data_IF_517064334160
#
_entry.id   IF_517064334160
#
_cell.length_a   1.000
_cell.length_b   1.000
_cell.length_c   1.000
_cell.angle_alpha   90.00
_cell.angle_beta   90.00
_cell.angle_gamma   90.00
#
_symmetry.space_group_name_H-M   'P 1'
#
loop_
_entity.id
_entity.type
_entity.pdbx_description
1 polymer ?
#
# COMPACT_ATOMS: atom_id res chain seq x y z
N UNK A 1 16.84 -31.39 -7.74
CA UNK A 1 15.65 -30.13 -7.83
C UNK A 1 15.29 -29.49 -6.40
N UNK A 2 15.84 -29.71 -5.52
CA UNK A 2 15.82 -28.61 -4.34
C UNK A 2 16.72 -27.44 -4.58
N UNK A 3 17.98 -27.45 -5.15
CA UNK A 3 19.46 -26.63 -5.32
C UNK A 3 18.54 -25.41 -6.49
N UNK A 4 17.99 -25.85 -7.39
CA UNK A 4 17.51 -24.94 -8.70
C UNK A 4 16.68 -23.85 -8.23
N UNK A 5 15.58 -24.58 -7.10
CA UNK A 5 14.04 -23.94 -6.74
C UNK A 5 14.89 -22.46 -6.13
N UNK A 6 15.92 -22.77 -5.00
CA UNK A 6 16.31 -21.97 -4.00
C UNK A 6 17.36 -20.45 -4.82
N UNK A 7 18.07 -20.81 -5.85
CA UNK A 7 18.68 -20.26 -6.54
C UNK A 7 17.99 -19.24 -7.56
N UNK A 8 16.99 -19.28 -7.67
CA UNK A 8 15.93 -18.62 -9.01
C UNK A 8 15.20 -17.58 -7.82
N UNK A 9 14.28 -18.15 -6.27
CA UNK A 9 13.75 -17.32 -5.58
C UNK A 9 14.87 -16.57 -5.12
N UNK A 10 16.05 -16.82 -5.11
CA UNK A 10 17.10 -15.76 -4.49
C UNK A 10 17.23 -14.70 -5.11
N UNK A 11 17.51 -14.64 -6.70
CA UNK A 11 17.79 -14.59 -8.35
C UNK A 11 16.61 -13.36 -8.22
N UNK A 12 15.40 -13.48 -7.60
CA UNK A 12 14.13 -12.60 -8.12
C UNK A 12 13.88 -11.60 -6.32
N UNK A 13 13.87 -12.51 -5.14
CA UNK A 13 14.10 -11.57 -4.45
C UNK A 13 15.04 -10.60 -4.17
N UNK A 14 15.96 -11.34 -4.45
CA UNK A 14 17.70 -9.68 -4.99
C UNK A 14 16.99 -8.95 -5.93
N UNK A 15 16.69 -9.07 -7.10
CA UNK A 15 16.51 -8.30 -7.86
C UNK A 15 15.05 -7.34 -7.48
N UNK A 16 14.41 -7.73 -7.26
CA UNK A 16 12.80 -7.45 -6.71
C UNK A 16 13.48 -6.37 -5.53
N UNK A 17 13.93 -6.78 -4.55
CA UNK A 17 14.65 -5.90 -3.52
C UNK A 17 15.42 -4.83 -4.08
N UNK A 18 16.37 -4.83 -5.03
CA UNK A 18 17.46 -3.80 -5.42
C UNK A 18 16.65 -2.73 -6.27
N UNK A 19 15.85 -3.06 -7.03
CA UNK A 19 14.56 -2.79 -7.77
C UNK A 19 13.80 -1.87 -7.11
N UNK A 20 13.48 -2.60 -5.75
CA UNK A 20 12.47 -1.74 -4.83
C UNK A 20 13.39 -0.12 -4.25
N UNK A 21 14.57 -0.75 -4.19
CA UNK A 21 15.49 0.49 -3.31
C UNK A 21 15.78 1.68 -4.33
N UNK A 22 16.17 1.25 -5.27
CA UNK A 22 16.34 2.13 -6.56
C UNK A 22 15.25 3.00 -7.10
N UNK A 23 13.94 2.35 -7.17
CA UNK A 23 13.04 3.14 -7.51
C UNK A 23 12.06 3.83 -6.42
N UNK A 24 12.44 3.59 -4.92
CA UNK A 24 12.26 4.20 -3.77
C UNK A 24 13.09 5.76 -3.22
N UNK A 25 14.05 5.25 -4.07
CA UNK A 25 15.01 6.48 -3.69
C UNK A 25 15.28 7.13 -4.83
N UNK A 26 14.47 7.06 -5.99
CA UNK A 26 14.54 8.07 -7.21
C UNK A 26 13.27 8.75 -7.03
N UNK A 27 12.29 7.79 -6.64
CA UNK A 27 10.85 8.48 -6.58
C UNK A 27 10.64 9.29 -4.89
N UNK A 28 11.27 9.09 -4.47
CA UNK A 28 11.20 9.60 -3.08
C UNK A 28 11.29 11.46 -3.01
N UNK A 29 11.56 11.54 -3.76
CA UNK A 29 11.63 13.46 -3.85
C UNK A 29 10.02 13.71 -4.26
N UNK A 30 9.48 12.83 -5.14
CA UNK A 30 8.45 13.15 -5.76
C UNK A 30 7.38 12.54 -5.02
N UNK A 31 7.17 11.57 -3.96
CA UNK A 31 6.72 11.20 -2.97
C UNK A 31 6.06 12.08 -2.11
N UNK A 32 7.18 13.23 -1.79
CA UNK A 32 6.93 13.89 -0.47
C UNK A 32 6.67 15.25 -1.39
N UNK A 33 7.08 15.62 -2.65
CA UNK A 33 6.42 16.63 -3.41
C UNK A 33 4.39 16.54 -3.24
N UNK A 34 4.39 15.71 -3.43
CA UNK A 34 2.77 14.95 -3.64
C UNK A 34 2.26 15.11 -2.28
N UNK A 35 2.46 14.78 -1.10
CA UNK A 35 1.94 14.21 -0.35
C UNK A 35 1.81 15.76 0.16
N UNK A 36 3.15 16.69 0.43
CA UNK A 36 2.12 18.15 0.95
C UNK A 36 1.83 18.64 0.10
N UNK A 37 1.70 18.69 -1.30
CA UNK A 37 0.68 19.02 -2.22
C UNK A 37 -0.82 18.58 -1.99
N UNK A 38 -0.87 17.34 -1.76
CA UNK A 38 -2.41 16.85 -1.22
C UNK A 38 -2.57 17.57 0.80
N UNK A 39 -1.84 17.25 1.11
CA UNK A 39 -2.01 18.03 2.89
C UNK A 39 -2.29 19.49 2.58
N UNK A 40 -1.87 20.61 1.92
CA UNK A 40 -2.33 21.90 1.45
C UNK A 40 -3.82 21.77 1.03
N UNK A 41 -3.80 21.28 -0.02
CA UNK A 41 -5.21 21.20 -0.85
C UNK A 41 -6.28 20.74 0.34
N UNK A 42 -6.05 20.38 1.25
CA UNK A 42 -7.26 19.89 2.93
C UNK A 42 -7.06 21.49 3.59
N UNK A 43 -6.01 21.99 3.73
CA UNK A 43 -6.26 23.19 4.78
C UNK A 43 -7.08 24.50 3.88
N UNK A 44 -7.88 24.59 4.49
CA UNK A 44 -8.58 25.86 4.23
C UNK A 44 -8.03 26.88 4.90
N UNK A 45 -7.50 27.44 3.60
CA UNK A 45 -6.44 28.70 3.48
C UNK A 45 -5.67 28.83 2.57
N UNK A 46 -5.73 30.19 1.39
CA UNK A 46 -4.64 30.64 0.54
C UNK A 46 -3.72 29.24 -0.36
N UNK A 47 -4.26 28.66 -1.30
CA UNK A 47 -2.72 28.42 -1.90
C UNK A 47 -1.69 28.53 -2.22
N UNK A 48 -0.92 28.08 -1.45
CA UNK A 48 0.84 28.35 -1.73
C UNK A 48 1.03 27.93 -2.49
N UNK A 49 1.13 26.70 -3.02
CA UNK A 49 1.19 26.32 -4.40
C UNK A 49 0.36 25.70 -5.30
N UNK A 50 0.51 26.07 -6.73
CA UNK A 50 -0.61 26.31 -8.00
C UNK A 50 -0.30 24.40 -8.71
N UNK A 51 1.31 24.24 -8.60
CA UNK A 51 1.94 22.64 -9.34
C UNK A 51 2.88 22.27 -7.90
N UNK A 52 2.82 20.83 -7.85
CA UNK A 52 3.55 19.89 -7.54
C UNK A 52 5.11 20.61 -8.03
N UNK A 53 5.56 21.25 -9.22
CA UNK A 53 6.90 21.52 -9.29
C UNK A 53 7.05 23.45 -8.54
N UNK A 54 5.84 23.73 -7.63
CA UNK A 54 6.28 25.05 -7.17
C UNK A 54 6.91 23.97 -5.42
N UNK A 55 6.55 23.32 -5.26
CA UNK A 55 7.23 22.74 -3.84
C UNK A 55 8.80 22.01 -4.12
N UNK A 56 8.61 22.14 -5.63
CA UNK A 56 10.56 21.06 -5.64
C UNK A 56 11.51 22.43 -5.79
N UNK A 57 10.73 23.39 -6.64
CA UNK A 57 11.76 24.45 -6.69
C UNK A 57 11.69 25.45 -5.16
N UNK A 58 10.47 25.26 -4.86
CA UNK A 58 11.08 26.15 -2.96
C UNK A 58 12.38 25.32 -2.11
N UNK A 59 11.86 24.04 -2.43
CA UNK A 59 13.15 23.08 -1.87
C UNK A 59 14.60 23.07 -2.57
N UNK A 60 14.56 23.87 -3.58
CA UNK A 60 16.06 24.23 -4.05
C UNK A 60 16.21 25.35 -4.46
N UNK A 61 14.92 26.45 -4.16
CA UNK A 61 15.80 27.80 -3.70
C UNK A 61 15.57 28.23 -2.64
N UNK A 62 15.63 27.68 -1.28
CA UNK A 62 15.94 27.85 -0.26
C UNK A 62 17.08 26.24 -0.01
N UNK A 63 17.91 26.16 -0.65
CA UNK A 63 18.76 25.35 -0.52
C UNK A 63 18.31 24.12 0.58
N UNK A 64 17.54 23.13 0.86
CA UNK A 64 16.84 22.68 1.90
C UNK A 64 16.49 21.29 1.27
N UNK A 65 17.05 21.06 -0.19
CA UNK A 65 16.63 19.71 -0.77
C UNK A 65 16.94 18.68 0.19
N UNK A 66 17.65 18.47 1.06
CA UNK A 66 17.66 17.62 2.20
C UNK A 66 16.68 17.35 2.96
N UNK A 67 15.65 18.59 2.81
CA UNK A 67 14.79 18.63 3.92
C UNK A 67 13.04 17.86 3.16
N UNK A 68 13.83 17.64 1.65
CA UNK A 68 12.66 16.23 0.88
C UNK A 68 12.91 14.94 1.71
N UNK A 69 13.75 14.35 2.36
CA UNK A 69 13.49 13.29 3.36
C UNK A 69 13.41 13.11 4.58
N UNK A 70 12.78 14.80 4.78
CA UNK A 70 12.42 14.81 6.15
C UNK A 70 11.47 13.73 6.71
N UNK A 71 11.32 12.86 7.68
CA UNK A 71 10.29 11.95 7.84
C UNK A 71 10.37 10.69 7.12
N UNK A 72 11.43 10.62 6.34
CA UNK A 72 12.10 8.99 5.90
C UNK A 72 12.28 7.93 6.67
N UNK A 73 12.96 8.50 7.99
CA UNK A 73 13.08 7.51 8.90
C UNK A 73 12.25 6.97 9.68
N UNK A 74 11.09 7.87 9.97
CA UNK A 74 9.81 7.40 11.03
C UNK A 74 9.09 6.91 9.69
N UNK A 75 9.24 7.39 8.21
CA UNK A 75 8.45 5.99 7.09
C UNK A 75 9.11 4.98 7.50
N UNK A 76 10.46 4.45 6.99
CA UNK A 76 10.98 3.28 7.22
C UNK A 76 10.52 3.06 8.63
N UNK A 77 10.75 3.02 9.77
CA UNK A 77 10.27 1.99 10.83
C UNK A 77 8.84 1.72 10.88
N UNK A 78 8.00 3.35 10.72
CA UNK A 78 6.23 2.75 10.35
C UNK A 78 6.47 1.32 9.40
N UNK A 79 6.85 1.18 8.18
CA UNK A 79 6.80 0.71 7.38
C UNK A 79 7.18 -0.75 7.71
N UNK A 80 8.57 -0.78 8.21
CA UNK A 80 8.82 -2.14 9.46
C UNK A 80 7.89 -2.55 10.37
N UNK A 81 6.95 -1.59 11.16
CA UNK A 81 6.04 -2.23 12.09
C UNK A 81 4.97 -2.68 11.18
N UNK A 82 4.46 -2.08 10.21
CA UNK A 82 3.25 -2.10 9.95
C UNK A 82 3.85 -4.05 8.52
N UNK A 83 4.70 -3.72 8.25
CA UNK A 83 4.97 -5.05 7.44
C UNK A 83 5.07 -6.24 8.61
N UNK A 84 5.53 -6.10 9.28
CA UNK A 84 5.83 -7.42 10.95
C UNK A 84 4.29 -7.85 11.02
N UNK A 85 3.74 -6.61 11.75
CA UNK A 85 2.45 -6.72 12.50
C UNK A 85 1.36 -7.29 10.95
N UNK A 86 1.41 -6.99 10.19
CA UNK A 86 0.79 -7.38 9.06
C UNK A 86 1.02 -9.57 8.58
N UNK A 87 2.02 -9.54 8.44
CA UNK A 87 2.60 -10.67 8.22
C UNK A 87 2.20 -11.77 9.91
N UNK A 88 2.83 -11.15 10.59
CA UNK A 88 2.51 -11.94 11.85
C UNK A 88 0.76 -12.30 12.34
N UNK A 89 0.00 -11.29 12.03
CA UNK A 89 -1.51 -11.47 12.02
C UNK A 89 -2.38 -12.73 11.32
N UNK A 90 -1.55 -11.87 10.04
CA UNK A 90 -2.18 -12.70 8.61
C UNK A 90 -1.79 -14.39 8.75
N UNK A 91 -0.42 -14.67 9.52
CA UNK A 91 0.18 -16.10 9.79
C UNK A 91 -0.05 -16.77 11.17
N UNK A 92 -0.93 -15.87 11.93
CA UNK A 92 -1.66 -16.41 13.22
C UNK A 92 -3.22 -16.44 12.65
N UNK A 93 -3.98 -15.94 12.00
CA UNK A 93 -5.30 -16.40 11.14
C UNK A 93 -4.99 -17.53 10.27
N UNK A 94 -4.11 -17.26 9.49
CA UNK A 94 -4.10 -18.38 8.62
C UNK A 94 -3.30 -19.82 9.17
N UNK A 95 -2.90 -19.67 10.42
CA UNK A 95 -2.70 -21.17 11.28
C UNK A 95 -4.02 -21.52 12.17
N UNK A 96 -4.83 -20.38 12.46
CA UNK A 96 -6.24 -20.65 13.10
C UNK A 96 -7.37 -21.09 12.54
N UNK A 97 -7.06 -20.85 11.40
CA UNK A 97 -8.26 -21.15 10.20
C UNK A 97 -8.09 -22.59 9.94
N UNK A 98 -6.77 -22.99 9.35
CA UNK A 98 -6.39 -24.27 9.41
C UNK A 98 -6.72 -25.16 10.26
N UNK A 99 -6.41 -24.91 11.69
CA UNK A 99 -6.46 -25.97 12.59
C UNK A 99 -7.91 -25.84 12.98
N UNK A 100 -9.07 -25.09 12.36
CA UNK A 100 -10.31 -24.70 13.05
C UNK A 100 -11.23 -25.87 11.88
N UNK A 101 -10.62 -25.39 10.58
CA UNK A 101 -11.05 -26.53 9.41
C UNK A 101 -10.93 -27.58 8.83
N UNK A 102 -9.91 -27.53 9.19
CA UNK A 102 -9.06 -29.71 8.41
C UNK A 102 -8.85 -28.83 7.51
N UNK A 103 -8.41 -28.43 6.91
CA UNK A 103 -8.33 -28.45 5.39
C UNK A 103 -6.78 -27.90 5.16
N UNK A 104 -6.11 -28.60 3.95
CA UNK A 104 -4.75 -28.67 3.64
C UNK A 104 -4.65 -27.37 3.23
N UNK A 105 -5.43 -26.82 2.16
CA UNK A 105 -5.29 -25.70 1.29
C UNK A 105 -6.19 -24.52 2.17
N UNK A 106 -5.75 -23.36 1.45
CA UNK A 106 -6.75 -21.89 1.82
C UNK A 106 -7.60 -21.60 0.34
N UNK A 107 -8.21 -21.71 0.37
CA UNK A 107 -9.08 -21.45 -0.64
C UNK A 107 -9.42 -19.83 -0.64
N UNK A 108 -9.19 -19.00 -2.01
CA UNK A 108 -8.84 -17.72 -2.21
C UNK A 108 -9.60 -17.01 -1.85
N UNK A 109 -10.86 -17.09 -1.51
CA UNK A 109 -12.03 -16.17 -0.61
C UNK A 109 -11.62 -15.93 1.16
N UNK A 110 -11.56 -17.50 1.34
CA UNK A 110 -10.11 -17.15 2.57
C UNK A 110 -9.47 -16.37 3.01
N UNK A 111 -8.42 -17.03 2.09
CA UNK A 111 -7.03 -16.17 2.24
C UNK A 111 -7.01 -14.61 1.94
N UNK A 112 -8.13 -14.01 1.63
CA UNK A 112 -8.40 -12.29 1.09
C UNK A 112 -9.28 -12.01 2.51
N UNK A 113 -10.38 -12.88 2.90
CA UNK A 113 -10.48 -12.87 4.19
C UNK A 113 -9.66 -12.45 5.84
N UNK A 114 -8.54 -13.51 5.82
CA UNK A 114 -7.47 -13.54 6.76
C UNK A 114 -6.36 -12.29 6.58
N UNK A 115 -6.48 -12.00 4.57
CA UNK A 115 -5.46 -10.57 4.59
C UNK A 115 -6.27 -9.60 5.19
N UNK A 116 -7.32 -9.02 4.96
CA UNK A 116 -8.12 -8.24 5.17
C UNK A 116 -8.47 -8.01 6.80
N UNK A 117 -8.58 -9.03 7.63
CA UNK A 117 -8.13 -9.29 9.18
C UNK A 117 -7.02 -8.69 10.00
N UNK A 118 -5.44 -9.11 9.00
CA UNK A 118 -4.56 -8.91 9.27
C UNK A 118 -4.37 -7.40 9.16
N UNK A 119 -4.59 -6.70 7.91
CA UNK A 119 -4.48 -5.54 7.70
C UNK A 119 -5.14 -4.52 8.13
N UNK A 120 -6.06 -4.96 9.11
CA UNK A 120 -7.22 -4.19 10.00
C UNK A 120 -6.64 -4.14 11.16
N UNK A 121 -5.98 -5.15 11.75
CA UNK A 121 -5.02 -5.16 12.84
C UNK A 121 -4.14 -4.25 12.63
N UNK A 122 -2.99 -4.64 11.30
CA UNK A 122 -2.11 -3.47 11.11
C UNK A 122 -2.46 -2.31 11.57
N UNK A 123 -3.44 -1.57 10.85
CA UNK A 123 -3.90 -0.39 10.86
C UNK A 123 -4.55 0.62 12.27
N UNK A 124 -4.87 -0.60 13.32
CA UNK A 124 -5.25 -0.10 14.61
C UNK A 124 -3.65 -0.20 14.92
N UNK A 125 -3.02 -0.33 14.87
CA UNK A 125 -1.64 -0.88 15.79
C UNK A 125 -0.17 0.32 14.87
N UNK A 126 -0.26 0.42 13.62
CA UNK A 126 0.26 1.42 13.02
C UNK A 126 -0.28 2.69 13.08
N UNK A 127 -1.67 2.88 13.22
CA UNK A 127 -2.40 4.69 13.38
C UNK A 127 -1.47 5.65 13.58
N UNK A 128 -1.29 5.35 15.04
CA UNK A 128 -0.28 6.81 15.82
C UNK A 128 0.82 7.08 15.33
N UNK A 129 1.38 5.70 14.56
CA UNK A 129 2.59 6.32 13.55
C UNK A 129 2.32 6.59 12.24
N UNK A 130 1.42 6.48 11.88
CA UNK A 130 0.57 6.78 10.77
C UNK A 130 0.79 8.31 10.51
N UNK A 131 -0.27 8.63 11.59
CA UNK A 131 -0.49 10.15 11.72
C UNK A 131 0.97 10.80 12.12
N UNK A 132 1.59 9.80 12.98
CA UNK A 132 2.70 10.89 13.24
C UNK A 132 3.99 10.80 12.06
N UNK A 133 4.17 10.94 11.36
CA UNK A 133 4.84 10.11 10.19
C UNK A 133 4.12 11.11 8.91
N UNK A 134 2.79 11.22 9.25
CA UNK A 134 1.62 12.09 8.37
C UNK A 134 2.49 13.79 8.65
N UNK A 135 1.98 14.06 9.97
CA UNK A 135 2.59 15.49 10.73
C UNK A 135 3.78 15.54 10.33
N UNK A 136 4.72 14.88 10.39
CA UNK A 136 6.24 15.34 10.26
C UNK A 136 6.44 15.72 8.87
N UNK A 137 5.90 15.27 7.94
CA UNK A 137 5.80 14.91 6.28
C UNK A 137 5.23 16.49 6.19
N UNK A 138 4.40 17.30 6.43
CA UNK A 138 3.71 18.29 6.41
C UNK A 138 4.04 19.37 6.73
N UNK A 139 5.03 19.25 7.72
CA UNK A 139 5.50 20.25 8.84
C UNK A 139 6.50 20.93 7.70
N UNK A 140 6.49 22.71 8.03
CA UNK A 140 7.30 23.20 7.04
C UNK A 140 8.30 22.85 6.77
N UNK A 141 9.50 22.96 5.89
CA UNK A 141 11.11 22.30 5.54
C UNK A 141 11.98 23.21 6.67
N UNK A 142 12.91 22.04 7.28
CA UNK A 142 13.57 22.87 8.57
C UNK A 142 13.11 22.76 9.74
N UNK A 143 11.85 22.67 10.07
CA UNK A 143 11.37 22.54 11.55
C UNK A 143 10.35 21.37 11.92
N UNK A 144 10.45 20.44 11.40
CA UNK A 144 9.74 18.98 11.78
C UNK A 144 10.91 18.36 13.34
N UNK A 145 9.74 18.10 14.41
CA UNK A 145 10.26 17.46 15.44
C UNK A 145 10.53 16.04 14.75
N UNK A 146 11.55 15.41 15.95
CA UNK A 146 11.67 14.50 16.00
C UNK A 146 10.23 13.65 15.98
N UNK A 147 10.63 12.04 15.91
CA UNK A 147 9.39 11.35 15.76
C UNK A 147 8.78 11.30 17.39
N UNK A 148 9.60 11.21 18.38
CA UNK A 148 9.11 10.88 19.78
C UNK A 148 8.84 12.34 20.24
N UNK A 149 8.64 13.45 19.97
CA UNK A 149 8.22 14.91 20.43
C UNK A 149 7.13 14.73 19.46
N UNK A 150 6.57 14.85 18.39
CA UNK A 150 5.77 14.43 17.81
C UNK A 150 4.32 13.55 18.01
N UNK A 151 4.90 12.27 18.32
CA UNK A 151 3.90 10.98 19.33
C UNK A 151 3.50 11.53 20.50
N UNK A 152 4.53 12.44 21.36
CA UNK A 152 3.77 13.00 22.71
C UNK A 152 3.29 14.13 22.82
N UNK A 153 3.29 14.88 21.42
CA UNK A 153 2.42 16.04 21.29
C UNK A 153 1.30 15.69 20.50
N UNK A 154 -0.08 15.86 21.15
CA UNK A 154 -1.39 15.79 21.30
C UNK A 154 -2.19 14.98 22.09
N UNK A 155 -3.39 14.65 21.74
CA UNK A 155 -4.25 13.74 22.62
C UNK A 155 -4.25 12.60 21.75
N UNK A 156 -4.33 11.73 22.80
CA UNK A 156 -4.54 10.40 22.24
C UNK A 156 -5.91 9.88 21.55
N UNK A 157 -6.70 10.91 21.17
CA UNK A 157 -7.82 10.83 20.16
C UNK A 157 -6.77 11.42 18.79
N UNK A 158 -6.40 12.14 18.69
CA UNK A 158 -5.78 12.84 17.57
C UNK A 158 -4.65 11.92 16.92
N UNK A 159 -3.91 10.52 17.66
CA UNK A 159 -3.70 9.78 17.50
C UNK A 159 -4.22 8.78 16.24
N UNK A 160 -4.99 8.80 16.64
CA UNK A 160 -6.15 7.89 15.59
C UNK A 160 -6.96 8.41 14.98
N UNK A 161 -6.63 9.75 14.71
CA UNK A 161 -7.30 10.71 13.36
C UNK A 161 -7.40 9.70 11.98
N UNK A 162 -8.47 9.50 11.83
CA UNK A 162 -7.81 8.31 10.15
C UNK A 162 -8.40 7.64 9.85
N UNK A 163 -8.67 6.98 11.15
CA UNK A 163 -8.32 5.27 11.48
C UNK A 163 -9.73 4.69 10.69
N UNK A 164 -10.86 4.79 10.30
CA UNK A 164 -11.74 4.47 10.28
C UNK A 164 -11.84 4.99 8.76
N UNK A 165 -10.77 5.65 8.10
CA UNK A 165 -10.89 5.78 6.74
C UNK A 165 -9.65 4.19 6.47
N UNK A 166 -8.16 4.49 7.10
CA UNK A 166 -7.41 3.07 6.98
C UNK A 166 -8.08 1.74 6.82
N UNK A 167 -8.69 1.83 8.17
CA UNK A 167 -9.72 0.41 7.73
C UNK A 167 -10.39 0.33 6.66
N UNK A 168 -11.44 1.46 6.28
CA UNK A 168 -12.18 1.22 5.00
C UNK A 168 -10.93 0.59 3.80
N UNK A 169 -9.43 1.55 3.66
CA UNK A 169 -8.64 0.96 2.79
C UNK A 169 -8.19 -0.53 2.77
N UNK A 170 -7.77 -0.75 3.99
CA UNK A 170 -7.95 -2.48 3.97
C UNK A 170 -8.44 -3.12 2.84
N UNK A 171 -9.96 -2.61 3.17
CA UNK A 171 -10.89 -3.37 1.73
C UNK A 171 -10.62 -3.44 0.29
N UNK A 172 -9.73 -2.22 -0.22
CA UNK A 172 -8.90 -2.00 -1.49
C UNK A 172 -9.00 -3.49 -2.13
N UNK A 173 -7.66 -3.80 -1.48
CA UNK A 173 -7.10 -5.31 -2.05
C UNK A 173 -8.27 -6.42 -2.07
N UNK A 174 -9.13 -6.29 -1.17
CA UNK A 174 -10.19 -7.35 -1.05
C UNK A 174 -11.30 -6.97 -2.35
N UNK A 175 -11.26 -5.74 -2.75
CA UNK A 175 -12.10 -5.10 -3.86
C UNK A 175 -11.40 -5.55 -5.27
N UNK A 176 -10.28 -4.76 -5.38
CA UNK A 176 -9.20 -5.35 -6.30
C UNK A 176 -9.37 -6.82 -7.04
N UNK A 177 -9.17 -8.23 -5.91
CA UNK A 177 -9.24 -9.25 -5.77
C UNK A 177 -10.40 -9.83 -6.21
N UNK A 178 -11.60 -9.03 -6.21
CA UNK A 178 -12.73 -9.79 -6.12
C UNK A 178 -13.33 -9.27 -7.83
N UNK A 179 -12.71 -8.18 -8.61
CA UNK A 179 -12.88 -7.80 -9.18
C UNK A 179 -12.40 -8.60 -10.54
N UNK A 180 -10.93 -8.34 -9.88
CA UNK A 180 -9.78 -9.55 -10.79
C UNK A 180 -10.45 -10.89 -10.94
N UNK A 181 -10.66 -11.66 -10.10
CA UNK A 181 -11.43 -12.60 -10.48
C UNK A 181 -12.67 -12.75 -11.36
N UNK A 182 -13.46 -11.99 -10.66
CA UNK A 182 -14.94 -12.05 -11.90
C UNK A 182 -14.30 -11.64 -12.90
N UNK A 183 -13.58 -11.16 -13.39
CA UNK A 183 -12.96 -11.00 -14.43
C UNK A 183 -12.36 -11.76 -15.49
N UNK A 184 -11.63 -12.43 -14.37
CA UNK A 184 -10.94 -13.38 -15.09
C UNK A 184 -11.97 -14.81 -15.68
N UNK A 185 -12.75 -15.09 -14.53
CA UNK A 185 -13.69 -15.49 -14.90
C UNK A 185 -14.65 -16.10 -16.15
N UNK A 186 -14.72 -14.31 -16.31
CA UNK A 186 -15.75 -14.25 -17.58
C UNK A 186 -14.57 -14.34 -18.82
N UNK A 187 -13.80 -14.06 -18.81
CA UNK A 187 -12.85 -13.70 -19.75
C UNK A 187 -12.77 -15.64 -20.17
N UNK A 188 -12.48 -16.80 -18.99
CA UNK A 188 -12.22 -17.91 -18.80
C UNK A 188 -13.52 -18.95 -19.51
N UNK A 189 -14.50 -18.00 -18.85
CA UNK A 189 -15.94 -18.57 -19.05
C UNK A 189 -16.78 -18.80 -20.60
N UNK A 190 -15.80 -17.57 -21.13
CA UNK A 190 -16.47 -17.26 -23.00
C UNK A 190 -15.25 -18.38 -23.31
N UNK A 191 -14.16 -18.53 -23.03
CA UNK A 191 -13.41 -19.11 -23.59
C UNK A 191 -13.91 -20.66 -23.70
N UNK A 192 -14.34 -21.49 -22.71
CA UNK A 192 -14.80 -22.63 -22.20
C UNK A 192 -16.16 -23.01 -22.90
N UNK A 193 -16.78 -22.11 -23.36
CA UNK A 193 -17.99 -22.20 -24.21
C UNK A 193 -18.00 -22.10 -25.72
N UNK A 194 -16.68 -21.70 -25.79
CA UNK A 194 -16.23 -21.74 -27.69
C UNK A 194 -15.54 -22.96 -28.15
N UNK A 195 -15.31 -23.59 -27.15
CA UNK A 195 -14.21 -24.63 -27.71
C UNK A 195 -14.43 -26.32 -27.23
N UNK A 196 -15.15 -26.72 -28.08
CA UNK A 196 -15.06 -28.67 -27.88
C UNK A 196 -13.73 -28.65 -28.67
N UNK A 197 -13.12 -29.85 -27.89
CA UNK A 197 -12.35 -30.53 -28.48
C UNK A 197 -10.74 -29.99 -28.08
N UNK A 198 -10.01 -29.79 -27.11
CA UNK A 198 -8.67 -30.78 -27.13
C UNK A 198 -7.16 -30.28 -27.12
N UNK A 199 -7.08 -28.88 -25.93
CA UNK A 199 -6.20 -28.24 -26.22
C UNK A 199 -5.59 -27.75 -24.38
N UNK A 200 -4.33 -27.96 -23.82
CA UNK A 200 -3.70 -27.61 -22.74
C UNK A 200 -4.27 -26.47 -21.49
N UNK A 201 -4.37 -26.63 -20.68
CA UNK A 201 -4.82 -25.17 -19.64
C UNK A 201 -4.09 -23.85 -20.05
N UNK A 202 -4.33 -23.10 -21.03
CA UNK A 202 -3.61 -22.23 -21.16
C UNK A 202 -3.91 -20.74 -19.55
N UNK A 203 -2.93 -20.84 -19.15
CA UNK A 203 -2.65 -19.28 -18.49
C UNK A 203 -2.88 -18.47 -18.94
N UNK A 204 -3.50 -17.31 -18.35
CA UNK A 204 -3.40 -16.08 -18.81
C UNK A 204 -2.08 -15.39 -19.87
N UNK A 205 -2.07 -15.07 -21.15
CA UNK A 205 -0.94 -14.05 -21.59
C UNK A 205 -0.97 -13.08 -20.64
N UNK A 206 0.36 -12.66 -20.16
CA UNK A 206 1.20 -11.71 -19.47
C UNK A 206 0.50 -10.99 -19.54
N UNK A 207 0.12 -9.84 -20.81
CA UNK A 207 -0.14 -8.88 -20.97
C UNK A 207 -1.43 -9.37 -20.76
N UNK A 208 -2.78 -9.60 -21.29
CA UNK A 208 -3.78 -10.03 -20.67
C UNK A 208 -4.26 -10.35 -19.33
N UNK A 209 -3.42 -10.76 -18.47
CA UNK A 209 -3.05 -10.72 -16.88
C UNK A 209 -3.13 -9.37 -16.05
N UNK A 210 -2.08 -8.94 -16.99
CA UNK A 210 -1.51 -7.25 -16.63
C UNK A 210 -2.70 -6.49 -17.13
N UNK A 211 -4.04 -6.29 -17.93
CA UNK A 211 -4.81 -5.54 -18.33
C UNK A 211 -5.76 -5.75 -16.85
N UNK A 212 -6.20 -6.89 -17.18
CA UNK A 212 -7.16 -7.23 -16.05
C UNK A 212 -7.14 -7.00 -14.89
N UNK A 213 -5.68 -7.00 -14.23
CA UNK A 213 -4.94 -6.23 -13.42
C UNK A 213 -5.24 -4.73 -12.91
N UNK A 214 -4.82 -4.19 -13.88
CA UNK A 214 -4.92 -2.94 -13.97
C UNK A 214 -6.34 -2.38 -14.33
N UNK A 215 -7.59 -2.61 -14.83
CA UNK A 215 -8.79 -2.75 -15.17
C UNK A 215 -8.98 -2.87 -13.28
N UNK A 216 -9.06 -3.95 -12.95
CA UNK A 216 -9.36 -4.18 -11.48
C UNK A 216 -9.04 -3.46 -10.03
N UNK A 217 -7.32 -2.79 -10.35
CA UNK A 217 -6.83 -1.79 -9.68
C UNK A 217 -7.68 -0.56 -9.64
N UNK A 218 -8.14 -0.26 -10.98
CA UNK A 218 -8.58 1.04 -11.27
C UNK A 218 -9.79 1.24 -10.67
N UNK A 219 -10.86 0.06 -11.04
CA UNK A 219 -11.98 0.61 -10.04
C UNK A 219 -12.03 -0.09 -8.82
N UNK A 220 -11.20 -1.08 -7.94
CA UNK A 220 -10.91 -0.70 -6.37
C UNK A 220 -10.23 0.84 -6.47
N UNK A 221 -9.57 1.54 -7.02
CA UNK A 221 -9.11 2.95 -6.27
C UNK A 221 -10.32 3.76 -7.42
N UNK A 222 -11.18 3.75 -7.76
CA UNK A 222 -12.21 4.17 -7.98
C UNK A 222 -13.25 4.79 -6.90
N UNK A 223 -13.29 3.18 -6.41
CA UNK A 223 -14.39 3.32 -5.30
C UNK A 223 -13.81 3.34 -4.06
N UNK A 224 -12.71 3.36 -3.72
CA UNK A 224 -12.08 4.02 -2.66
C UNK A 224 -11.87 5.46 -2.68
N UNK A 225 -11.40 6.26 -4.10
CA UNK A 225 -11.73 7.30 -3.85
C UNK A 225 -11.69 8.30 -3.23
N UNK A 226 -12.83 8.21 -2.88
CA UNK A 226 -13.64 8.88 -1.88
C UNK A 226 -12.92 9.37 -0.35
N UNK A 227 -12.58 7.77 0.13
CA UNK A 227 -12.10 7.77 1.08
C UNK A 227 -10.53 8.11 1.47
N UNK A 228 -9.76 7.64 0.20
CA UNK A 228 -8.50 8.11 0.16
C UNK A 228 -8.31 9.46 0.20
N UNK A 229 -9.09 10.70 -0.26
CA UNK A 229 -9.62 12.19 -0.32
C UNK A 229 -9.26 12.76 1.00
N UNK A 230 -10.24 11.84 1.79
CA UNK A 230 -10.40 11.97 3.39
C UNK A 230 -9.32 11.93 4.53
N UNK A 231 -8.57 10.78 3.85
CA UNK A 231 -7.41 10.55 4.69
C UNK A 231 -5.97 11.80 4.84
N UNK A 232 -6.11 12.94 4.22
CA UNK A 232 -5.12 13.88 3.81
C UNK A 232 -5.67 15.15 4.01
#
# INVERSE_FOLDING_TARGET
MMSSIDLESISEATSGAIGSLVSTTLLYPLDTCKTRYQAEVGAHGRRKYRNLSDVLWEAISNRQVLSLYQGLGTKNLQSFIAQFVYFYGYSYFKRLYLKKSGAIKIGTKANLLLAAAAGACTAIVTQPLDTAASRMQTTSFGKSKGLWKTLTEGTWSDAFDGLGISLLLTSNPAIQYTVFDQLKQRHLGEKLDKRDKGSSPEALSAFSAFLVGAISKSVATFLTYPAIRCVK
#
